data_IF_648544093401
#
_entry.id   IF_648544093401
#
_cell.length_a   1.000
_cell.length_b   1.000
_cell.length_c   1.000
_cell.angle_alpha   90.00
_cell.angle_beta   90.00
_cell.angle_gamma   90.00
#
_symmetry.space_group_name_H-M   'P 1'
#
loop_
_entity.id
_entity.type
_entity.pdbx_description
1 polymer ?
#
# COMPACT_ATOMS: atom_id res chain seq x y z
N UNK A 1 5.97 -17.59 18.63
CA UNK A 1 4.27 -17.67 18.27
C UNK A 1 4.23 -16.88 16.85
N UNK A 2 3.82 -17.99 15.66
CA UNK A 2 3.62 -17.79 14.74
C UNK A 2 2.30 -17.79 14.66
N UNK A 3 1.22 -16.43 14.21
CA UNK A 3 0.26 -16.72 14.04
C UNK A 3 -0.29 -16.44 12.80
N UNK A 4 -0.38 -17.71 12.24
CA UNK A 4 -0.75 -18.01 10.61
C UNK A 4 -1.77 -17.37 10.51
N UNK A 5 -1.45 -16.50 9.30
CA UNK A 5 -1.89 -15.88 8.29
C UNK A 5 -2.43 -17.21 7.44
N UNK A 6 -3.25 -18.00 7.51
CA UNK A 6 -3.95 -18.71 6.95
C UNK A 6 -5.19 -18.64 5.52
N UNK A 7 -5.67 -17.05 5.71
CA UNK A 7 -6.91 -16.82 5.17
C UNK A 7 -6.60 -15.04 4.88
N UNK A 8 -6.25 -15.30 3.53
CA UNK A 8 -6.17 -14.12 3.22
C UNK A 8 -7.47 -13.10 2.87
N UNK A 9 -8.33 -13.91 2.66
CA UNK A 9 -9.76 -13.54 2.39
C UNK A 9 -10.38 -13.51 3.68
N UNK A 10 -11.30 -12.30 3.81
CA UNK A 10 -12.01 -12.19 5.13
C UNK A 10 -13.53 -11.33 4.85
N UNK A 11 -14.51 -11.90 5.42
CA UNK A 11 -16.16 -10.94 5.82
C UNK A 11 -15.69 -10.03 6.69
N UNK A 12 -16.37 -8.72 5.54
CA UNK A 12 -16.78 -7.23 5.90
C UNK A 12 -18.02 -7.23 6.55
N UNK A 13 -18.38 -6.39 7.61
CA UNK A 13 -19.39 -5.90 7.74
C UNK A 13 -19.40 -4.46 7.33
N UNK A 14 -20.16 -4.37 5.80
CA UNK A 14 -20.72 -3.40 5.17
C UNK A 14 -22.21 -2.76 5.47
N UNK A 15 -22.54 -1.55 5.34
CA UNK A 15 -23.46 -1.02 5.01
C UNK A 15 -23.73 -1.13 3.56
N UNK A 16 -24.92 -1.16 2.90
CA UNK A 16 -25.55 -1.15 1.93
C UNK A 16 -25.73 0.36 1.63
N UNK A 17 -24.87 1.08 0.05
CA UNK A 17 -24.93 2.13 -0.05
C UNK A 17 -26.03 3.04 -0.78
N UNK A 18 -26.16 4.39 0.06
CA UNK A 18 -27.25 4.75 -0.22
C UNK A 18 -27.63 5.73 -1.46
N UNK A 19 -27.05 5.44 -2.19
CA UNK A 19 -26.84 6.11 -3.73
C UNK A 19 -25.82 5.32 -4.63
N UNK A 20 -25.87 5.71 -6.56
CA UNK A 20 -25.02 4.57 -7.20
C UNK A 20 -24.12 5.08 -7.48
N UNK A 21 -23.38 5.99 -6.90
CA UNK A 21 -21.89 6.34 -6.75
C UNK A 21 -20.84 5.78 -6.20
N UNK A 22 -21.31 5.68 -4.79
CA UNK A 22 -20.49 4.66 -3.92
C UNK A 22 -20.80 3.26 -3.96
N UNK A 23 -19.75 2.12 -4.55
CA UNK A 23 -20.18 0.43 -4.56
C UNK A 23 -19.64 0.30 -3.27
N UNK A 24 -18.87 0.65 -2.60
CA UNK A 24 -18.38 -0.05 -1.22
C UNK A 24 -17.69 0.81 -0.22
N UNK A 25 -18.35 0.95 1.18
CA UNK A 25 -16.98 1.36 2.24
C UNK A 25 -16.24 0.29 3.01
N UNK A 26 -15.55 0.15 3.09
CA UNK A 26 -14.59 -0.69 3.74
C UNK A 26 -14.12 -0.21 5.11
N UNK A 27 -14.38 -1.14 5.73
CA UNK A 27 -13.56 -1.12 7.75
C UNK A 27 -12.27 -1.37 7.91
N UNK A 28 -11.22 -0.83 8.24
CA UNK A 28 -9.77 -1.66 8.16
C UNK A 28 -10.41 -3.11 9.63
N UNK A 29 -9.16 -4.24 9.33
CA UNK A 29 -8.86 -5.17 10.39
C UNK A 29 -7.86 -4.93 11.00
N UNK A 30 -7.68 -4.55 12.38
CA UNK A 30 -6.13 -4.68 13.17
C UNK A 30 -5.55 -5.95 12.70
N UNK A 31 -4.31 -5.74 12.18
CA UNK A 31 -3.70 -7.44 12.14
C UNK A 31 -2.17 -6.63 13.12
N UNK A 32 -1.85 -7.86 13.75
CA UNK A 32 -0.41 -7.99 14.49
C UNK A 32 0.80 -8.11 13.40
N UNK A 33 2.08 -7.48 13.45
CA UNK A 33 2.92 -7.65 12.17
C UNK A 33 4.04 -8.73 13.34
N UNK A 34 3.55 -9.01 14.60
CA UNK A 34 5.23 -9.05 15.23
C UNK A 34 5.47 -7.62 16.28
N UNK A 35 4.69 -7.50 17.29
CA UNK A 35 5.01 -6.17 18.07
C UNK A 35 4.74 -4.99 17.17
N UNK A 36 4.17 -4.72 16.16
CA UNK A 36 3.27 -3.45 15.83
C UNK A 36 2.46 -4.47 14.93
N UNK A 37 0.98 -3.30 15.06
CA UNK A 37 -0.45 -3.33 14.15
C UNK A 37 -0.26 -2.34 13.26
N UNK A 38 -1.07 -3.21 12.19
CA UNK A 38 -1.78 -2.19 11.10
C UNK A 38 -3.19 -2.52 10.73
N UNK A 39 -3.46 -1.25 10.05
CA UNK A 39 -5.01 -1.30 9.74
C UNK A 39 -5.42 -1.94 8.34
N UNK A 40 -5.77 -2.86 7.81
CA UNK A 40 -5.87 -3.73 6.56
C UNK A 40 -7.16 -3.64 6.13
N UNK A 41 -7.27 -3.24 4.99
CA UNK A 41 -8.10 -2.85 3.99
C UNK A 41 -8.46 -3.54 2.95
N UNK A 42 -7.18 -4.07 1.96
CA UNK A 42 -7.03 -5.06 1.03
C UNK A 42 -6.07 -5.62 1.21
N UNK A 43 -6.82 -7.31 0.67
CA UNK A 43 -7.99 -7.80 0.14
C UNK A 43 -8.64 -7.63 1.12
N UNK A 44 -10.41 -8.03 1.02
CA UNK A 44 -11.15 -8.56 1.95
C UNK A 44 -12.49 -9.27 1.10
N UNK A 45 -13.49 -9.91 1.66
CA UNK A 45 -14.46 -10.89 0.85
C UNK A 45 -14.77 -9.82 -0.29
N UNK A 46 -15.18 -8.70 -0.01
CA UNK A 46 -16.21 -8.13 -0.67
C UNK A 46 -15.75 -7.15 -1.95
N UNK A 47 -14.01 -6.57 -1.10
CA UNK A 47 -13.19 -6.42 -2.62
C UNK A 47 -12.23 -6.70 -2.64
N UNK A 48 -11.32 -7.30 -3.21
CA UNK A 48 -9.94 -7.74 -3.61
C UNK A 48 -9.19 -6.84 -4.10
N UNK A 49 -9.35 -6.15 -5.13
CA UNK A 49 -8.77 -5.67 -5.72
C UNK A 49 -9.29 -4.08 -6.03
N UNK A 50 -8.66 -2.65 -6.44
CA UNK A 50 -9.00 -1.08 -6.53
C UNK A 50 -7.86 -0.93 -7.78
N UNK A 51 -8.16 -0.98 -9.20
CA UNK A 51 -7.43 -0.95 -10.26
C UNK A 51 -6.24 -2.13 -9.87
N UNK A 52 -5.07 -2.19 -9.98
CA UNK A 52 -3.95 -3.12 -10.20
C UNK A 52 -3.51 -3.35 -8.60
N UNK A 53 -4.13 -2.49 -7.79
CA UNK A 53 -3.77 -2.31 -6.14
C UNK A 53 -4.48 -3.73 -5.51
N UNK A 54 -3.65 -5.03 -5.35
CA UNK A 54 -4.33 -5.81 -3.75
C UNK A 54 -4.35 -5.80 -2.57
N UNK A 55 -3.53 -5.07 -2.21
CA UNK A 55 -2.73 -4.78 -0.55
C UNK A 55 -3.01 -3.49 -0.30
N UNK A 56 -3.37 -3.49 0.81
CA UNK A 56 -3.43 -2.27 1.28
C UNK A 56 -3.45 -2.24 3.08
N UNK A 57 -2.30 -1.76 3.68
CA UNK A 57 -2.14 -1.54 4.65
C UNK A 57 -1.64 0.25 5.48
N UNK A 58 -2.26 0.55 6.59
CA UNK A 58 -1.79 1.71 7.38
C UNK A 58 -1.12 0.98 8.26
N UNK A 59 0.07 1.55 8.61
CA UNK A 59 1.24 1.65 9.70
C UNK A 59 0.70 2.49 10.78
N UNK A 60 0.24 2.73 11.69
CA UNK A 60 0.53 3.36 12.98
C UNK A 60 -1.06 4.48 12.37
N UNK A 61 -0.85 6.21 13.47
CA UNK A 61 -0.11 6.25 13.69
C UNK A 61 0.93 5.68 15.44
N UNK A 62 1.96 5.19 15.39
CA UNK A 62 2.28 4.46 16.80
C UNK A 62 3.62 4.95 17.45
N UNK A 63 4.12 5.08 18.34
CA UNK A 63 5.02 6.10 19.46
C UNK A 63 5.86 4.38 19.50
N UNK A 64 7.18 4.45 19.60
CA UNK A 64 8.08 3.82 20.13
C UNK A 64 8.90 3.95 21.16
N UNK A 65 9.12 3.51 22.11
CA UNK A 65 9.61 4.06 22.95
C UNK A 65 11.30 3.38 22.96
N UNK A 66 12.77 4.57 23.48
CA UNK A 66 13.64 3.79 22.52
C UNK A 66 14.08 2.43 22.62
N UNK A 67 14.71 2.01 22.42
CA UNK A 67 14.93 0.46 22.15
C UNK A 67 14.17 -0.11 21.42
N UNK A 68 12.85 -0.27 20.63
CA UNK A 68 11.66 -0.65 20.26
C UNK A 68 11.54 -0.08 19.00
N UNK A 69 10.91 -0.74 17.75
CA UNK A 69 10.61 -0.50 16.72
C UNK A 69 10.40 -1.76 16.02
N UNK A 70 10.17 -1.56 14.55
CA UNK A 70 9.67 -2.51 13.46
C UNK A 70 11.05 -3.33 13.26
N UNK A 71 10.81 -4.94 13.30
CA UNK A 71 11.66 -5.68 13.30
C UNK A 71 10.77 -6.47 12.09
N UNK A 72 10.88 -6.38 10.66
CA UNK A 72 9.76 -7.33 9.56
C UNK A 72 11.37 -8.73 9.29
N UNK A 73 11.07 -9.78 9.66
CA UNK A 73 12.64 -10.24 9.14
C UNK A 73 12.56 -11.03 7.48
N UNK A 74 13.34 -10.75 7.05
CA UNK A 74 13.55 -11.55 5.78
C UNK A 74 12.26 -12.40 5.48
N UNK A 75 10.90 -11.88 4.07
CA UNK A 75 10.34 -12.54 3.74
C UNK A 75 10.31 -12.61 2.35
N UNK A 76 10.01 -13.44 1.63
CA UNK A 76 9.46 -13.44 -0.21
C UNK A 76 8.18 -12.82 -0.67
N UNK A 77 8.80 -12.13 -1.72
CA UNK A 77 7.67 -11.66 -2.06
C UNK A 77 7.40 -12.16 -3.69
N UNK A 78 6.39 -12.83 -4.71
CA UNK A 78 6.11 -12.77 -6.37
C UNK A 78 5.23 -12.22 -6.76
N UNK A 79 5.15 -11.88 -8.16
CA UNK A 79 4.47 -11.39 -8.82
C UNK A 79 3.81 -10.16 -8.84
N UNK A 80 3.96 -9.08 -7.58
CA UNK A 80 4.00 -7.62 -7.53
C UNK A 80 5.12 -6.69 -7.74
N UNK A 81 4.79 -5.66 -7.32
CA UNK A 81 5.26 -4.33 -7.24
C UNK A 81 4.96 -3.99 -5.16
N UNK A 82 6.12 -4.08 -4.34
CA UNK A 82 5.41 -3.20 -3.18
C UNK A 82 5.67 -1.86 -3.29
N UNK A 83 4.58 -0.89 -2.29
CA UNK A 83 5.09 0.44 -2.65
C UNK A 83 4.81 0.62 -1.19
N UNK A 84 5.73 1.60 -0.50
CA UNK A 84 6.13 2.29 0.79
C UNK A 84 6.37 3.96 0.84
N UNK A 85 4.87 4.27 1.88
CA UNK A 85 4.76 5.67 1.50
C UNK A 85 4.80 6.02 3.35
N UNK A 86 5.55 7.14 3.93
CA UNK A 86 5.75 7.94 5.28
C UNK A 86 5.38 8.77 5.15
N UNK A 87 4.09 8.89 6.37
CA UNK A 87 3.97 10.57 6.94
C UNK A 87 4.66 10.65 8.27
N UNK A 88 5.66 9.79 8.45
CA UNK A 88 6.08 9.72 10.24
C UNK A 88 7.16 8.85 9.94
N UNK A 89 8.53 9.03 10.80
CA UNK A 89 9.01 8.24 11.09
C UNK A 89 10.12 7.60 9.93
N UNK A 90 11.01 6.40 9.90
CA UNK A 90 11.61 6.29 8.88
C UNK A 90 11.87 4.59 8.87
N UNK A 91 11.81 3.94 7.69
CA UNK A 91 11.91 2.45 7.70
C UNK A 91 13.16 2.32 6.96
N UNK A 92 14.16 1.29 7.07
CA UNK A 92 15.06 0.54 6.39
C UNK A 92 14.80 -0.96 5.85
N UNK A 93 14.76 -0.56 4.39
CA UNK A 93 14.62 -1.40 3.67
C UNK A 93 16.03 -2.13 3.53
N UNK A 94 16.31 -3.67 3.12
CA UNK A 94 16.94 -4.32 2.71
C UNK A 94 16.43 -5.37 2.13
N UNK A 95 16.95 -5.78 0.86
CA UNK A 95 17.02 -6.96 -0.27
C UNK A 95 17.33 -7.70 -0.41
N UNK A 96 17.02 -9.02 -1.61
CA UNK A 96 18.37 -10.06 -1.96
C UNK A 96 18.54 -9.31 -3.33
N UNK A 97 18.37 -8.33 -3.58
CA UNK A 97 19.29 -7.72 -4.76
C UNK A 97 20.20 -6.64 -4.55
N UNK A 98 20.23 -6.44 -3.17
CA UNK A 98 21.53 -5.92 -2.55
C UNK A 98 21.53 -4.34 -2.38
N UNK A 99 19.89 -3.89 -2.09
CA UNK A 99 19.69 -2.56 -1.84
C UNK A 99 19.62 -2.55 -0.46
N UNK A 100 19.92 -1.72 0.06
CA UNK A 100 19.63 -0.94 1.55
C UNK A 100 19.94 0.65 1.48
N UNK A 101 18.24 0.88 1.59
CA UNK A 101 17.49 1.90 1.75
C UNK A 101 16.59 2.78 2.66
N UNK A 102 17.13 3.76 3.49
CA UNK A 102 16.24 4.60 4.47
C UNK A 102 15.32 4.76 3.52
N UNK A 103 14.37 4.67 3.62
CA UNK A 103 12.80 5.83 3.84
C UNK A 103 12.57 6.70 4.46
N UNK A 104 11.93 7.90 3.89
CA UNK A 104 11.75 8.52 5.08
C UNK A 104 10.04 9.36 4.51
N UNK A 105 9.99 10.57 5.43
CA UNK A 105 8.40 11.13 4.82
C UNK A 105 8.48 11.91 3.91
N UNK A 106 7.55 11.58 3.05
CA UNK A 106 7.26 12.20 1.48
C UNK A 106 7.98 11.47 0.46
N UNK A 107 8.85 10.17 0.44
CA UNK A 107 10.01 9.63 -0.32
C UNK A 107 8.46 8.07 -0.61
N UNK A 108 8.77 7.75 -1.60
CA UNK A 108 8.61 6.62 -2.35
C UNK A 108 9.49 5.36 -2.80
N UNK A 109 9.25 4.02 -1.76
CA UNK A 109 9.84 2.90 -2.32
C UNK A 109 8.97 1.92 -3.25
N UNK A 110 9.41 1.98 -4.16
CA UNK A 110 8.90 0.44 -5.36
C UNK A 110 9.75 -0.98 -5.29
N UNK A 111 9.44 -1.70 -4.63
CA UNK A 111 9.95 -2.69 -4.60
C UNK A 111 9.48 -4.16 -5.72
N UNK A 112 10.02 -3.83 -7.06
CA UNK A 112 9.47 -5.30 -7.79
C UNK A 112 9.79 -6.48 -7.28
N UNK A 113 8.70 -7.05 -7.04
CA UNK A 113 9.37 -8.56 -7.02
C UNK A 113 9.53 -9.81 -8.29
N UNK A 114 8.57 -9.21 -9.08
CA UNK A 114 8.67 -9.72 -10.34
C UNK A 114 8.44 -11.35 -10.14
N UNK A 115 9.80 -12.00 -10.37
CA UNK A 115 9.65 -13.64 -10.42
C UNK A 115 10.21 -14.22 -8.92
N UNK A 116 10.50 -13.11 -7.92
CA UNK A 116 11.19 -13.64 -6.86
C UNK A 116 11.88 -12.41 -6.40
N UNK A 117 11.57 -12.14 -5.23
CA UNK A 117 12.66 -11.31 -4.18
C UNK A 117 12.23 -11.42 -2.62
N UNK A 118 13.37 -11.55 -1.93
CA UNK A 118 13.32 -11.30 -0.65
C UNK A 118 13.38 -10.11 -0.09
N UNK A 119 12.79 -9.42 1.09
CA UNK A 119 13.68 -8.49 1.39
C UNK A 119 13.56 -8.66 3.39
N UNK A 120 13.55 -7.34 4.20
CA UNK A 120 13.26 -6.97 5.41
C UNK A 120 13.32 -5.47 5.29
N UNK A 121 12.21 -5.05 6.53
CA UNK A 121 11.87 -3.82 6.99
C UNK A 121 12.23 -3.70 8.46
N UNK A 122 13.26 -2.93 8.79
CA UNK A 122 13.45 -2.61 10.37
C UNK A 122 13.93 -0.77 10.11
N UNK A 123 14.37 -0.48 11.32
CA UNK A 123 14.54 0.70 12.14
C UNK A 123 16.16 0.90 12.08
N UNK A 124 16.48 1.82 11.75
CA UNK A 124 18.23 2.13 11.90
C UNK A 124 17.87 2.06 13.12
N UNK A 125 19.55 1.90 13.81
CA UNK A 125 20.11 1.94 15.28
C UNK A 125 19.83 3.22 16.00
N UNK A 126 20.25 4.28 14.87
CA UNK A 126 19.59 5.50 15.50
C UNK A 126 19.10 6.30 15.70
N UNK A 127 17.85 5.37 14.78
CA UNK A 127 16.01 6.12 14.97
C UNK A 127 15.63 5.05 16.38
N UNK A 128 16.00 3.76 16.30
CA UNK A 128 15.78 3.26 17.62
C UNK A 128 16.39 3.54 18.98
N UNK A 129 17.40 3.93 19.18
CA UNK A 129 18.28 4.80 20.02
C UNK A 129 17.44 6.12 21.16
N UNK A 130 16.23 6.68 20.53
CA UNK A 130 15.39 7.47 21.17
C UNK A 130 13.59 6.84 21.10
N UNK A 131 13.14 7.83 21.50
CA UNK A 131 11.46 8.22 21.59
C UNK A 131 11.35 8.40 20.11
N UNK A 132 10.40 7.60 19.28
CA UNK A 132 9.99 8.19 17.99
C UNK A 132 8.57 7.76 17.57
N UNK A 133 8.38 7.73 16.56
CA UNK A 133 7.15 7.25 15.48
C UNK A 133 7.24 6.84 14.38
N UNK A 134 6.03 6.43 13.88
CA UNK A 134 6.02 5.86 12.81
C UNK A 134 4.68 5.59 12.12
N UNK A 135 4.33 6.53 11.33
CA UNK A 135 3.03 6.59 10.41
C UNK A 135 3.35 6.10 9.29
N UNK A 136 2.54 5.53 8.29
CA UNK A 136 2.42 5.32 6.47
C UNK A 136 1.45 4.27 6.22
N UNK A 137 1.82 4.27 4.69
CA UNK A 137 1.05 3.15 4.08
C UNK A 137 1.80 1.98 3.62
N UNK A 138 1.45 0.62 3.24
CA UNK A 138 2.32 -0.16 2.60
C UNK A 138 1.43 -0.63 1.84
N UNK A 139 1.03 -0.69 0.12
CA UNK A 139 0.65 -1.00 -1.28
C UNK A 139 1.32 -2.08 -1.36
N UNK A 140 0.48 -2.93 -2.24
CA UNK A 140 0.95 -3.98 -3.38
C UNK A 140 -0.04 -3.84 -4.80
N UNK A 141 1.30 -3.56 -5.70
CA UNK A 141 0.47 -3.34 -7.05
C UNK A 141 0.50 -4.98 -7.83
N UNK A 142 -0.10 -5.67 -7.95
CA UNK A 142 -0.21 -6.94 -8.83
C UNK A 142 0.18 -6.37 -9.78
N UNK A 143 1.07 -7.43 -10.83
CA UNK A 143 2.23 -7.05 -11.87
C UNK A 143 0.61 -7.49 -12.95
N UNK A 144 0.62 -6.97 -14.10
CA UNK A 144 0.64 -7.71 -15.12
C UNK A 144 0.99 -8.74 -15.75
N UNK A 145 0.05 -9.47 -15.94
CA UNK A 145 0.79 -10.99 -16.60
C UNK A 145 2.05 -10.91 -17.52
N UNK A 146 2.32 -10.38 -18.43
CA UNK A 146 3.11 -9.60 -19.04
C UNK A 146 4.61 -9.46 -18.58
N UNK A 147 3.89 -9.04 -17.05
CA UNK A 147 5.34 -8.67 -15.85
C UNK A 147 5.60 -9.54 -15.03
N UNK A 148 4.50 -10.33 -14.64
CA UNK A 148 4.96 -11.05 -13.52
C UNK A 148 6.12 -12.34 -13.15
N UNK A 149 6.94 -12.45 -14.22
CA UNK A 149 7.89 -12.95 -14.30
C UNK A 149 9.27 -11.86 -14.31
N UNK A 150 9.41 -10.86 -14.46
CA UNK A 150 10.06 -9.82 -14.98
C UNK A 150 11.47 -9.96 -13.69
N UNK A 151 12.42 -9.32 -13.99
CA UNK A 151 13.91 -9.45 -12.80
C UNK A 151 13.52 -8.66 -11.37
N UNK A 152 13.57 -9.05 -10.61
CA UNK A 152 13.07 -8.21 -9.44
C UNK A 152 14.40 -6.98 -9.52
N UNK A 153 13.52 -5.72 -8.85
CA UNK A 153 14.33 -4.12 -8.42
C UNK A 153 13.67 -3.76 -7.78
N UNK A 154 14.95 -2.41 -7.59
CA UNK A 154 14.10 -1.88 -6.19
C UNK A 154 14.61 -0.17 -6.78
N UNK A 155 13.46 0.94 -6.24
CA UNK A 155 13.37 2.08 -7.38
C UNK A 155 12.91 2.84 -5.78
N UNK A 156 14.40 3.86 -5.25
CA UNK A 156 14.20 4.73 -4.30
C UNK A 156 13.64 6.26 -5.56
N UNK A 157 12.45 6.95 -4.95
CA UNK A 157 12.19 8.29 -5.21
C UNK A 157 12.16 9.18 -4.17
N UNK A 158 13.07 10.46 -4.02
CA UNK A 158 12.81 10.91 -3.18
C UNK A 158 11.87 12.14 -3.37
N UNK A 159 11.24 12.80 -1.63
CA UNK A 159 9.88 13.00 -2.03
C UNK A 159 10.19 14.08 -2.59
N UNK A 160 10.90 14.93 -3.22
CA UNK A 160 11.15 16.37 -3.84
C UNK A 160 11.27 15.80 -5.14
N UNK A 161 11.69 14.67 -6.02
CA UNK A 161 11.13 14.31 -6.98
C UNK A 161 9.40 14.58 -7.93
N UNK A 162 8.48 14.09 -6.53
CA UNK A 162 7.28 13.66 -6.15
C UNK A 162 6.88 14.70 -6.68
N UNK A 163 5.46 15.15 -7.79
CA UNK A 163 5.24 16.10 -8.17
C UNK A 163 3.90 16.49 -6.88
N UNK A 164 4.01 18.22 -7.03
CA UNK A 164 2.89 18.53 -5.92
C UNK A 164 2.25 19.73 -6.76
N UNK A 165 0.81 19.50 -6.40
CA UNK A 165 0.37 20.70 -7.15
C UNK A 165 -1.07 21.03 -6.20
N UNK A 166 -1.67 22.42 -6.56
CA UNK A 166 -2.54 23.06 -5.77
C UNK A 166 -3.73 23.05 -6.59
N UNK A 167 -5.05 22.01 -5.88
CA UNK A 167 -5.78 22.00 -7.05
C UNK A 167 -7.51 23.19 -5.86
N UNK A 168 -7.49 24.29 -6.26
CA UNK A 168 -8.65 25.26 -5.63
C UNK A 168 -8.17 25.51 -4.05
N UNK A 169 -6.95 25.53 -3.98
CA UNK A 169 -6.40 25.41 -2.28
C UNK A 169 -6.05 24.36 -2.20
N UNK A 170 -5.81 22.90 -2.60
CA UNK A 170 -5.53 21.91 -1.69
C UNK A 170 -4.19 20.91 -2.44
N UNK A 171 -3.75 21.13 -1.14
CA UNK A 171 -2.52 20.54 -1.61
C UNK A 171 -2.89 18.99 -1.90
N UNK A 172 -2.37 18.40 -3.41
CA UNK A 172 -2.09 17.31 -3.98
C UNK A 172 -0.55 16.84 -4.15
N UNK A 173 -0.29 15.44 -3.82
CA UNK A 173 0.57 15.19 -4.78
C UNK A 173 0.57 13.67 -5.14
N UNK A 174 1.41 14.05 -6.44
CA UNK A 174 0.72 13.09 -7.68
C UNK A 174 2.17 11.82 -7.08
N UNK A 175 1.88 10.97 -6.88
CA UNK A 175 2.95 9.93 -6.20
C UNK A 175 3.24 8.54 -7.22
N UNK A 176 1.87 7.98 -8.03
CA UNK A 176 1.99 7.34 -8.95
C UNK A 176 1.09 7.71 -10.13
N UNK A 177 1.52 7.56 -11.28
CA UNK A 177 0.71 8.06 -12.29
C UNK A 177 0.71 9.30 -12.95
N UNK A 178 -0.17 10.07 -13.34
CA UNK A 178 -0.88 10.83 -14.11
C UNK A 178 -2.19 11.81 -13.31
N UNK A 179 -2.16 12.61 -12.80
CA UNK A 179 -3.42 13.54 -12.65
C UNK A 179 -3.30 14.92 -12.95
N UNK A 180 -4.29 15.89 -12.76
CA UNK A 180 -4.22 17.39 -12.94
C UNK A 180 -3.38 18.20 -13.33
N UNK A 181 -2.32 17.13 -14.87
CA UNK A 181 -1.67 17.47 -15.62
C UNK A 181 0.18 17.66 -15.53
N UNK A 182 0.33 16.85 -14.28
CA UNK A 182 1.46 16.49 -14.16
C UNK A 182 1.34 15.00 -13.95
N UNK A 183 2.80 14.11 -13.98
CA UNK A 183 3.29 12.95 -13.65
C UNK A 183 4.15 12.79 -13.26
N UNK A 184 3.89 11.79 -12.37
CA UNK A 184 5.06 11.16 -11.33
C UNK A 184 6.07 10.41 -12.42
N UNK A 185 7.48 10.39 -11.81
CA UNK A 185 8.48 9.65 -12.25
C UNK A 185 8.40 8.38 -11.77
N UNK A 186 7.53 7.70 -10.67
CA UNK A 186 7.63 6.39 -10.44
C UNK A 186 6.92 5.42 -11.70
N UNK A 187 7.44 4.47 -11.29
CA UNK A 187 7.40 3.24 -12.92
C UNK A 187 5.98 2.82 -12.44
N UNK A 188 5.49 2.37 -13.52
CA UNK A 188 4.32 1.70 -14.17
C UNK A 188 4.78 0.71 -14.48
N UNK A 189 3.56 -0.27 -14.50
CA UNK A 189 3.77 -1.79 -15.28
C UNK A 189 2.24 -1.85 -15.78
N UNK A 190 0.86 -0.94 -15.23
CA UNK A 190 -0.18 -1.08 -15.58
C UNK A 190 -0.94 0.50 -15.36
N UNK A 191 -1.67 1.16 -15.68
CA UNK A 191 -2.19 2.21 -15.66
C UNK A 191 -2.80 1.84 -14.22
N UNK A 192 -2.41 3.00 -13.01
CA UNK A 192 -2.55 3.28 -11.86
C UNK A 192 -1.92 4.53 -11.60
N UNK A 193 -2.95 4.60 -10.73
CA UNK A 193 -3.60 6.03 -9.63
C UNK A 193 -3.35 5.90 -8.27
N UNK A 194 -1.91 7.00 -7.98
CA UNK A 194 -1.91 6.79 -6.26
C UNK A 194 -1.26 8.53 -6.22
N UNK A 195 -2.34 9.32 -5.60
CA UNK A 195 -2.33 10.49 -4.84
C UNK A 195 -2.24 10.57 -3.69
N UNK A 196 -1.59 11.58 -3.04
CA UNK A 196 -1.93 12.15 -1.48
C UNK A 196 -2.65 13.28 -1.52
N UNK A 197 -3.63 13.67 -0.64
CA UNK A 197 -3.98 15.57 -0.45
C UNK A 197 -4.45 15.86 1.17
N UNK A 198 -4.27 16.97 1.24
CA UNK A 198 -4.61 17.53 2.58
C UNK A 198 -5.53 18.70 2.84
N UNK A 199 -6.79 18.33 2.73
CA UNK A 199 -7.93 19.41 2.80
C UNK A 199 -8.03 19.60 3.93
N UNK A 200 -9.03 20.92 4.18
CA UNK A 200 -9.11 21.72 5.23
C UNK A 200 -10.43 21.45 5.58
N UNK A 201 -11.23 21.87 6.36
CA UNK A 201 -12.63 21.59 6.42
C UNK A 201 -13.79 22.28 5.34
N UNK A 202 -14.45 22.07 4.99
CA UNK A 202 -15.41 22.38 3.63
C UNK A 202 -14.94 22.69 1.93
N UNK A 203 -13.23 22.34 2.18
CA UNK A 203 -12.68 21.91 1.12
C UNK A 203 -12.94 20.94 0.22
N UNK A 204 -13.80 20.66 -1.20
CA UNK A 204 -14.08 20.15 -2.04
C UNK A 204 -12.71 19.56 -2.72
N UNK A 205 -12.17 18.74 -3.21
CA UNK A 205 -11.71 17.54 -4.54
C UNK A 205 -12.38 17.07 -5.28
N UNK A 206 -12.57 17.17 -6.50
CA UNK A 206 -12.69 16.40 -7.61
C UNK A 206 -11.73 15.39 -7.33
N UNK A 207 -12.01 14.42 -7.95
CA UNK A 207 -11.10 13.14 -7.78
C UNK A 207 -10.86 12.66 -9.38
N UNK A 208 -9.49 12.62 -9.87
CA UNK A 208 -9.10 12.31 -11.13
C UNK A 208 -9.67 11.11 -11.67
N UNK A 209 -9.70 10.79 -13.02
CA UNK A 209 -10.70 9.66 -13.60
C UNK A 209 -9.15 8.30 -13.81
N UNK A 210 -10.14 7.44 -13.53
CA UNK A 210 -9.73 6.18 -13.39
C UNK A 210 -10.71 5.17 -13.18
N UNK A 211 -10.41 4.03 -14.37
CA UNK A 211 -10.97 3.12 -14.48
C UNK A 211 -12.24 2.03 -12.93
N UNK A 212 -11.27 2.18 -12.45
CA UNK A 212 -11.46 1.79 -11.05
C UNK A 212 -10.24 2.93 -10.12
N UNK A 213 -11.45 3.13 -9.08
CA UNK A 213 -10.99 4.35 -7.57
C UNK A 213 -11.02 4.06 -6.55
N UNK A 214 -10.45 4.51 -5.73
CA UNK A 214 -11.32 4.39 -4.00
C UNK A 214 -10.32 5.64 -3.03
N UNK A 215 -11.00 6.57 -2.30
CA UNK A 215 -10.15 6.86 -1.27
C UNK A 215 -10.10 6.58 -0.14
N UNK A 216 -9.20 6.43 0.10
CA UNK A 216 -8.53 6.27 2.05
C UNK A 216 -8.65 7.40 2.52
N UNK A 217 -9.34 7.51 3.82
CA UNK A 217 -8.91 8.72 5.23
C UNK A 217 -8.10 8.30 5.90
N UNK A 218 -7.13 8.81 6.11
CA UNK A 218 -5.91 8.33 6.83
C UNK A 218 -5.99 9.15 8.08
N UNK A 219 -7.00 10.58 7.89
CA UNK A 219 -7.21 10.98 9.39
C UNK A 219 -8.08 11.88 9.22
N UNK A 220 -8.97 12.66 10.14
CA UNK A 220 -10.07 13.46 9.59
C UNK A 220 -11.35 12.89 9.49
N UNK A 221 -12.08 13.11 8.23
CA UNK A 221 -13.78 12.74 7.76
C UNK A 221 -14.04 13.55 6.27
N UNK A 222 -14.36 13.20 5.61
CA UNK A 222 -15.15 13.07 4.58
C UNK A 222 -16.55 12.93 4.03
N UNK A 223 -17.26 13.81 2.78
CA UNK A 223 -18.32 13.24 2.84
C UNK A 223 -18.49 12.98 1.19
N UNK A 224 -19.10 12.31 0.94
CA UNK A 224 -19.26 11.85 -0.69
C UNK A 224 -20.91 11.33 -1.10
N UNK A 225 -21.11 12.36 -2.32
CA UNK A 225 -22.76 12.10 -2.19
C UNK A 225 -23.66 11.47 -0.66
N UNK A 226 -23.61 12.48 -0.02
CA UNK A 226 -24.21 12.17 1.06
C UNK A 226 -24.07 11.64 1.83
N UNK A 227 -22.84 10.81 1.80
CA UNK A 227 -22.56 9.69 3.10
C UNK A 227 -21.25 9.73 3.58
N UNK A 228 -21.11 9.99 4.60
CA UNK A 228 -19.65 10.38 5.37
C UNK A 228 -19.11 8.90 5.65
N UNK A 229 -17.69 9.39 5.05
CA UNK A 229 -16.66 9.00 4.78
C UNK A 229 -15.42 8.39 5.84
N UNK A 230 -15.61 7.65 6.84
CA UNK A 230 -14.75 8.02 8.56
C UNK A 230 -13.48 8.29 8.34
N UNK A 231 -12.74 8.47 9.09
CA UNK A 231 -11.25 7.84 9.33
C UNK A 231 -11.12 6.71 9.34
N UNK A 232 -9.70 6.17 8.27
CA UNK A 232 -9.12 5.20 8.50
C UNK A 232 -10.30 3.88 7.82
N UNK A 233 -11.16 4.34 6.67
CA UNK A 233 -12.05 4.08 6.08
C UNK A 233 -11.08 4.16 4.48
N UNK A 234 -11.46 3.13 3.75
CA UNK A 234 -11.59 2.92 2.05
C UNK A 234 -12.74 3.02 1.50
N UNK A 235 -12.63 3.81 0.82
CA UNK A 235 -14.18 4.71 -0.37
C UNK A 235 -13.89 3.89 -1.80
N UNK A 236 -14.88 2.62 -2.01
CA UNK A 236 -14.46 2.65 -3.33
C UNK A 236 -15.67 3.11 -4.05
N UNK A 237 -15.68 4.16 -4.95
CA UNK A 237 -16.57 4.54 -6.06
C UNK A 237 -17.12 3.70 -7.43
N UNK A 238 -18.18 3.73 -7.99
CA UNK A 238 -18.63 3.39 -8.96
C UNK A 238 -17.78 3.92 -10.22
N UNK A 239 -18.01 3.21 -11.36
CA UNK A 239 -17.42 3.81 -12.62
C UNK A 239 -18.05 4.72 -12.96
N UNK A 240 -17.29 5.66 -13.37
CA UNK A 240 -18.50 6.88 -13.88
C UNK A 240 -17.60 8.63 -13.51
N UNK A 241 -17.52 9.69 -14.01
CA UNK A 241 -17.04 10.69 -14.24
C UNK A 241 -17.13 11.56 -12.72
N UNK A 242 -16.45 12.34 -12.48
CA UNK A 242 -16.83 13.58 -11.28
C UNK A 242 -17.09 13.33 -10.05
N UNK A 243 -16.34 12.62 -9.87
CA UNK A 243 -16.49 12.50 -8.23
C UNK A 243 -15.52 13.05 -7.59
N UNK A 244 -16.82 13.90 -6.65
CA UNK A 244 -16.34 14.72 -5.46
C UNK A 244 -16.21 14.55 -4.17
N UNK A 245 -15.42 14.66 -3.27
CA UNK A 245 -15.38 14.56 -1.78
C UNK A 245 -15.06 16.05 -0.95
N UNK A 246 -15.97 15.91 -0.03
CA UNK A 246 -15.40 17.28 0.45
C UNK A 246 -14.72 16.87 1.93
N UNK A 247 -14.08 17.65 2.33
CA UNK A 247 -13.33 17.69 4.07
C UNK A 247 -15.12 17.83 4.59
N UNK A 248 -15.44 17.52 6.23
CA UNK A 248 -15.64 17.64 7.10
C UNK A 248 -15.03 18.33 8.27
N UNK A 249 -14.02 17.75 8.78
CA UNK A 249 -12.77 18.71 8.68
C UNK A 249 -11.25 18.49 8.26
N UNK A 250 -10.23 18.90 9.16
CA UNK A 250 -8.92 18.63 8.25
C UNK A 250 -8.64 17.21 8.13
N UNK A 251 -8.58 16.82 6.92
CA UNK A 251 -8.87 15.60 6.51
C UNK A 251 -7.25 15.08 5.85
N UNK A 252 -7.08 14.41 6.09
CA UNK A 252 -5.62 13.84 5.03
C UNK A 252 -5.76 12.20 4.87
N UNK A 253 -6.34 12.06 2.96
CA UNK A 253 -5.94 11.36 2.51
C UNK A 253 -5.38 10.70 1.36
N UNK A 254 -5.48 9.77 0.82
CA UNK A 254 -4.61 9.04 -0.16
C UNK A 254 -5.73 8.37 -0.98
N UNK A 255 -6.00 8.41 -2.50
CA UNK A 255 -6.68 8.15 -3.58
C UNK A 255 -5.62 7.38 -3.97
N UNK A 256 -6.63 5.86 -4.44
CA UNK A 256 -5.65 5.18 -5.16
C UNK A 256 -6.98 4.46 -6.73
N UNK A 257 -6.19 4.00 -6.91
CA UNK A 257 -7.12 3.42 -8.58
C UNK A 257 -5.93 2.99 -9.80
N UNK A 258 -6.67 3.05 -11.00
CA UNK A 258 -5.72 2.33 -12.15
C UNK A 258 -6.79 1.24 -13.08
N UNK A 259 -6.03 0.36 -13.86
CA UNK A 259 -7.03 0.10 -15.25
C UNK A 259 -7.35 -1.65 -13.86
N UNK A 260 -8.49 -2.14 -14.20
CA UNK A 260 -8.02 -3.37 -13.23
C UNK A 260 -7.26 -4.65 -13.95
N UNK A 261 -7.01 -5.12 -12.96
CA UNK A 261 -6.32 -6.74 -14.00
C UNK A 261 -7.39 -8.03 -13.80
N UNK A 262 -6.89 -8.56 -14.65
CA UNK A 262 -7.50 -9.91 -14.76
C UNK A 262 -7.24 -10.76 -13.21
N UNK A 263 -7.81 -11.84 -13.22
CA UNK A 263 -8.23 -12.86 -11.89
C UNK A 263 -6.56 -13.10 -10.97
N UNK A 264 -6.36 -12.59 -10.23
CA UNK A 264 -5.39 -12.83 -9.13
C UNK A 264 -5.74 -13.91 -8.25
N UNK A 265 -4.77 -15.01 -7.81
CA UNK A 265 -4.33 -15.81 -6.65
C UNK A 265 -3.79 -14.47 -5.48
N UNK A 266 -3.99 -14.51 -4.34
CA UNK A 266 -3.07 -14.25 -3.31
C UNK A 266 -3.01 -15.30 -2.15
N UNK A 267 -1.76 -15.81 -1.81
CA UNK A 267 -1.64 -16.79 -0.66
C UNK A 267 -0.84 -15.85 0.07
N UNK A 268 -0.41 -16.15 1.20
CA UNK A 268 0.68 -15.16 2.23
C UNK A 268 1.34 -14.60 1.59
N UNK A 269 2.40 -14.16 1.10
CA UNK A 269 2.96 -12.88 0.46
C UNK A 269 2.96 -13.60 -1.23
N UNK A 270 2.74 -14.44 -1.73
CA UNK A 270 2.59 -14.56 -3.06
C UNK A 270 1.45 -14.50 -3.48
N UNK A 271 1.44 -13.81 -5.09
CA UNK A 271 0.60 -13.27 -5.79
C UNK A 271 1.03 -14.08 -7.17
N UNK A 272 -0.11 -14.03 -7.87
CA UNK A 272 -0.07 -14.32 -9.65
C UNK A 272 -0.90 -14.60 -10.18
N UNK A 273 -1.43 -14.98 -11.43
CA UNK A 273 -2.37 -15.12 -12.34
C UNK A 273 -2.65 -16.10 -11.99
N UNK A 274 -2.32 -17.38 -11.85
CA UNK A 274 -1.61 -19.03 -11.50
C UNK A 274 -1.73 -19.30 -10.36
N UNK A 275 -2.85 -20.26 -10.04
CA UNK A 275 -1.98 -21.24 -8.48
C UNK A 275 -0.73 -21.87 -8.60
N UNK A 276 -0.81 -22.65 -9.57
CA UNK A 276 0.50 -23.40 -9.28
C UNK A 276 2.01 -23.13 -9.53
N UNK A 277 1.58 -21.65 -9.94
CA UNK A 277 3.03 -20.81 -9.30
C UNK A 277 3.11 -20.66 -7.98
N UNK A 278 2.11 -19.79 -7.46
CA UNK A 278 1.88 -19.85 -5.65
C UNK A 278 2.60 -21.48 -5.39
N UNK A 279 1.99 -22.32 -5.82
CA UNK A 279 2.69 -23.46 -5.21
C UNK A 279 4.10 -24.26 -5.49
N UNK A 280 4.50 -23.35 -6.37
CA UNK A 280 6.36 -23.47 -6.47
C UNK A 280 6.66 -22.65 -5.83
N UNK A 281 6.42 -21.29 -5.67
CA UNK A 281 6.84 -20.61 -4.95
C UNK A 281 7.22 -20.51 -3.33
N UNK A 282 5.86 -21.17 -2.85
CA UNK A 282 5.67 -21.97 -1.66
C UNK A 282 7.03 -23.23 -1.65
N UNK A 283 7.25 -24.03 -2.41
CA UNK A 283 8.12 -24.96 -2.51
C UNK A 283 9.66 -24.50 -2.47
N UNK A 284 9.40 -23.33 -2.95
CA UNK A 284 11.38 -22.40 -3.52
C UNK A 284 11.58 -21.80 -1.90
N UNK A 285 10.15 -21.35 -1.14
CA UNK A 285 10.84 -20.73 -0.29
C UNK A 285 11.23 -21.83 1.00
N UNK A 286 10.55 -22.82 1.18
CA UNK A 286 10.47 -23.69 2.18
C UNK A 286 11.71 -24.64 1.49
N UNK A 287 12.08 -24.82 0.73
CA UNK A 287 13.33 -25.49 0.11
C UNK A 287 15.01 -24.22 0.48
N UNK A 288 14.94 -22.76 0.56
CA UNK A 288 15.96 -21.72 0.50
C UNK A 288 16.09 -21.83 -0.64
N UNK A 289 15.50 -21.98 -1.69
CA UNK A 289 15.68 -20.99 -3.20
C UNK A 289 15.37 -20.04 -4.02
N UNK A 290 15.16 -18.95 -2.83
CA UNK A 290 14.61 -17.39 -2.95
C UNK A 290 16.62 -16.73 -2.73
N UNK A 291 16.84 -16.03 -3.45
CA UNK A 291 18.31 -15.36 -3.23
C UNK A 291 18.06 -14.93 -1.34
N UNK A 292 19.09 -14.88 -0.78
CA UNK A 292 18.60 -14.26 0.81
C UNK A 292 19.19 -12.73 0.60
N UNK A 293 18.73 -12.23 1.57
CA UNK A 293 18.23 -10.70 1.78
C UNK A 293 20.09 -10.51 2.23
N UNK A 294 20.49 -9.70 1.35
CA UNK A 294 22.20 -9.17 2.00
C UNK A 294 22.49 -8.65 2.68
N UNK A 295 23.16 -8.92 3.77
CA UNK A 295 23.32 -8.82 5.28
C UNK A 295 22.28 -8.95 6.23
N UNK A 296 21.50 -9.68 5.88
CA UNK A 296 20.27 -10.27 6.95
C UNK A 296 20.14 -11.81 6.46
N UNK A 297 21.21 -12.50 6.30
CA UNK A 297 20.70 -14.17 5.83
C UNK A 297 20.74 -15.03 7.22
N UNK A 298 20.52 -14.63 8.10
CA UNK A 298 20.59 -15.34 9.34
C UNK A 298 19.33 -16.11 9.63
N UNK A 299 18.33 -14.66 9.52
CA UNK A 299 16.98 -15.28 10.01
C UNK A 299 15.93 -15.10 8.87
N UNK A 300 14.53 -16.24 8.48
CA UNK A 300 13.82 -15.49 7.62
C UNK A 300 12.46 -15.97 8.62
N UNK A 301 11.32 -15.90 7.79
CA UNK A 301 9.66 -16.00 8.47
C UNK A 301 9.24 -17.36 7.53
N UNK A 302 9.24 -18.10 8.25
CA UNK A 302 9.21 -19.56 7.19
C UNK A 302 7.83 -19.38 6.74
N UNK A 303 7.59 -20.38 5.96
CA UNK A 303 6.02 -20.41 5.28
C UNK A 303 4.79 -21.46 6.58
#
# INVERSE_FOLDING_TARGET
MSNLMNSVEQNCDSADAPCSAIEVILSPRVADLGGFSVRRLLPTAKRKMVGPWIFFDEMGPAAFPAGEGIKVLPHPHIGIATVTYLFEGEILHRDSVGSYQPIRPGDINLMVAGSGIAHSERERPEITAKDHRLHGLQLWLALPESHEETDPAFHHYPGDQIPAIDIDGVPVRVMIGSAYGVSSPVRQFSDTLYLEATLKAGQTLELPEATERAVYVASGALRAHGSELPAHSMTVFSRGSGVEVTATEETRIAVIGGEPLGKRFIEWNFVSSTRARIEKAKEDWRAGRFAKVVGDEEAFIPY
#
